data_IF_261559521910
#
_entry.id   IF_261559521910
#
_cell.length_a   1.000
_cell.length_b   1.000
_cell.length_c   1.000
_cell.angle_alpha   90.00
_cell.angle_beta   90.00
_cell.angle_gamma   90.00
#
_symmetry.space_group_name_H-M   'P 1'
#
loop_
_entity.id
_entity.type
_entity.pdbx_description
1 polymer ?
#
# COMPACT_ATOMS: atom_id res chain seq x y z
N UNK A 1 2.17 62.41 -11.75
CA UNK A 1 1.08 61.38 -12.00
C UNK A 1 1.72 60.10 -11.77
N UNK A 2 1.34 59.52 -10.12
CA UNK A 2 1.65 58.53 -9.50
C UNK A 2 0.06 57.51 -9.61
N UNK A 3 0.52 56.51 -10.35
CA UNK A 3 -0.80 55.68 -10.42
C UNK A 3 -0.03 54.54 -9.02
N UNK A 4 -1.73 54.16 -8.10
CA UNK A 4 -1.29 53.23 -7.13
C UNK A 4 -1.38 52.23 -7.32
N UNK A 5 -1.19 50.61 -7.06
CA UNK A 5 -1.41 49.33 -7.65
C UNK A 5 -2.65 48.71 -6.70
N UNK A 6 -3.28 48.78 -7.43
CA UNK A 6 -4.97 47.71 -6.68
C UNK A 6 -4.45 46.03 -6.28
N UNK A 7 -4.70 46.63 -4.83
CA UNK A 7 -4.36 45.14 -4.19
C UNK A 7 -5.30 44.02 -3.62
N UNK A 8 -5.46 43.34 -4.74
CA UNK A 8 -6.33 42.40 -4.95
C UNK A 8 -6.63 41.04 -3.69
N UNK A 9 -7.23 41.44 -2.71
CA UNK A 9 -7.67 40.26 -2.08
C UNK A 9 -7.65 39.09 -1.93
N UNK A 10 -7.30 38.21 -2.59
CA UNK A 10 -8.08 36.68 -2.39
C UNK A 10 -7.89 36.09 -0.66
N UNK A 11 -9.53 36.31 -0.49
CA UNK A 11 -10.16 35.61 0.62
C UNK A 11 -9.94 34.02 0.11
N UNK A 12 -9.25 33.31 0.93
CA UNK A 12 -8.84 32.12 1.27
C UNK A 12 -10.06 31.62 2.18
N UNK A 13 -11.31 30.90 1.96
CA UNK A 13 -11.78 30.17 2.74
C UNK A 13 -11.91 29.08 3.37
N UNK A 14 -11.25 29.07 4.49
CA UNK A 14 -10.81 27.57 5.10
C UNK A 14 -12.15 27.23 5.61
N UNK A 15 -12.40 26.34 4.91
CA UNK A 15 -13.48 25.32 5.10
C UNK A 15 -13.34 24.29 6.13
N UNK A 16 -13.25 24.83 7.86
CA UNK A 16 -13.28 24.32 8.88
C UNK A 16 -14.27 23.23 9.00
N UNK A 17 -14.10 21.83 8.44
CA UNK A 17 -15.11 20.72 9.02
C UNK A 17 -14.97 20.74 10.72
N UNK A 18 -15.95 21.11 11.25
CA UNK A 18 -16.13 20.67 12.31
C UNK A 18 -16.58 19.43 12.37
N UNK A 19 -16.02 18.59 13.01
CA UNK A 19 -16.41 16.96 13.63
C UNK A 19 -17.02 17.12 14.83
N UNK A 20 -18.47 17.00 14.69
CA UNK A 20 -19.61 17.04 15.41
C UNK A 20 -19.27 15.23 15.58
N UNK A 21 -18.85 14.99 17.13
CA UNK A 21 -18.96 14.11 17.60
C UNK A 21 -20.15 13.92 18.29
N UNK A 22 -20.89 12.94 17.44
CA UNK A 22 -22.11 12.25 17.84
C UNK A 22 -22.47 11.51 19.06
N UNK A 23 -22.34 11.78 20.25
CA UNK A 23 -22.54 10.22 20.66
C UNK A 23 -23.96 9.83 20.52
N UNK A 24 -23.97 8.68 19.61
CA UNK A 24 -25.28 7.80 19.51
C UNK A 24 -25.47 6.62 20.93
N UNK A 25 -26.46 6.38 21.86
CA UNK A 25 -26.86 6.07 22.82
C UNK A 25 -27.11 4.77 21.71
N UNK A 26 -27.08 3.91 22.45
CA UNK A 26 -27.66 2.10 21.58
C UNK A 26 -28.92 2.04 21.81
N UNK A 27 -29.38 2.16 20.65
CA UNK A 27 -31.00 1.31 20.74
C UNK A 27 -31.19 -0.37 20.00
N UNK A 28 -31.04 -1.23 20.23
CA UNK A 28 -31.32 -2.44 19.95
C UNK A 28 -32.42 -2.60 19.16
N UNK A 29 -31.98 -2.64 17.55
CA UNK A 29 -32.90 -3.52 16.73
C UNK A 29 -32.60 -3.92 15.57
N UNK A 30 -32.31 -5.56 15.98
CA UNK A 30 -32.32 -6.53 15.06
C UNK A 30 -32.65 -6.52 13.56
N UNK A 31 -32.21 -6.21 12.59
CA UNK A 31 -32.24 -6.15 10.98
C UNK A 31 -31.13 -7.17 10.65
N UNK A 32 -31.18 -8.03 10.16
CA UNK A 32 -30.28 -9.17 9.57
C UNK A 32 -29.12 -8.56 8.40
N UNK A 33 -28.14 -9.27 8.56
CA UNK A 33 -27.06 -8.64 7.44
C UNK A 33 -25.70 -8.08 7.64
N UNK A 34 -24.76 -8.93 8.06
CA UNK A 34 -23.36 -8.02 8.47
C UNK A 34 -22.46 -8.38 9.16
N UNK A 35 -22.72 -9.18 10.27
CA UNK A 35 -21.50 -8.87 11.44
C UNK A 35 -20.16 -9.69 10.99
N UNK A 36 -20.57 -10.86 10.34
CA UNK A 36 -19.83 -11.74 10.08
C UNK A 36 -18.20 -11.03 9.25
N UNK A 37 -18.59 -10.50 8.14
CA UNK A 37 -17.32 -9.91 7.28
C UNK A 37 -16.35 -8.93 7.56
N UNK A 38 -16.96 -7.96 8.89
CA UNK A 38 -15.93 -7.05 9.20
C UNK A 38 -15.32 -7.89 10.51
N UNK A 39 -15.89 -9.03 10.56
CA UNK A 39 -14.84 -9.56 12.00
C UNK A 39 -13.15 -10.03 10.89
N UNK A 40 -13.75 -10.55 9.89
CA UNK A 40 -12.76 -11.51 9.09
C UNK A 40 -11.93 -10.28 8.60
N UNK A 41 -11.65 -9.09 8.42
CA UNK A 41 -10.89 -8.45 8.16
C UNK A 41 -10.42 -7.80 9.38
N UNK A 42 -10.44 -8.00 10.53
CA UNK A 42 -9.96 -7.59 11.77
C UNK A 42 -9.15 -8.73 12.36
N UNK A 43 -9.82 -10.15 12.07
CA UNK A 43 -8.42 -10.92 12.61
C UNK A 43 -7.37 -10.95 12.01
N UNK A 44 -7.70 -10.80 10.33
CA UNK A 44 -6.64 -10.80 9.57
C UNK A 44 -5.61 -9.72 9.84
N UNK A 45 -5.94 -8.43 9.98
CA UNK A 45 -5.08 -7.42 10.46
C UNK A 45 -4.47 -7.71 11.78
N UNK A 46 -5.16 -8.53 12.85
CA UNK A 46 -4.60 -8.51 13.96
C UNK A 46 -3.58 -9.98 13.58
N UNK A 47 -3.62 -10.66 12.82
CA UNK A 47 -2.60 -11.88 12.84
C UNK A 47 -1.44 -11.10 11.89
N UNK A 48 -1.57 -10.08 10.98
CA UNK A 48 -1.04 -9.28 10.13
C UNK A 48 -0.15 -8.51 11.22
N UNK A 49 -0.54 -7.63 12.31
CA UNK A 49 0.22 -7.48 13.52
C UNK A 49 1.27 -7.54 14.00
N UNK A 50 0.72 -9.20 14.54
CA UNK A 50 1.55 -10.22 15.48
C UNK A 50 2.43 -10.73 14.52
N UNK A 51 2.19 -10.61 13.50
CA UNK A 51 3.67 -11.55 11.93
C UNK A 51 4.27 -10.63 11.50
N UNK A 52 3.94 -8.75 11.75
CA UNK A 52 5.08 -7.90 11.50
C UNK A 52 6.39 -8.10 12.02
N UNK A 53 7.27 -7.75 11.45
CA UNK A 53 8.61 -7.64 12.34
C UNK A 53 8.81 -6.60 13.63
N UNK A 54 9.71 -6.63 14.36
CA UNK A 54 10.21 -4.87 14.75
C UNK A 54 10.37 -4.04 14.52
N UNK A 55 10.74 -4.24 13.02
CA UNK A 55 11.73 -3.37 12.18
C UNK A 55 10.43 -2.62 11.62
N UNK A 56 9.56 -3.23 11.57
CA UNK A 56 8.39 -2.72 10.45
C UNK A 56 6.79 -2.91 11.21
N UNK A 57 6.83 -2.51 12.15
CA UNK A 57 5.96 -2.77 13.14
C UNK A 57 4.42 -2.29 12.51
N UNK A 58 3.20 -3.38 11.56
CA UNK A 58 2.07 -2.57 11.65
C UNK A 58 1.11 -2.89 12.78
N UNK A 59 0.29 -2.02 12.67
CA UNK A 59 -0.78 -1.92 13.62
C UNK A 59 -1.87 -2.49 12.88
N UNK A 60 -2.52 -3.23 13.71
CA UNK A 60 -4.26 -3.65 13.45
C UNK A 60 -5.00 -2.27 12.80
N UNK A 61 -4.95 -1.24 13.58
CA UNK A 61 -5.66 -0.09 12.91
C UNK A 61 -5.33 0.39 11.37
N UNK A 62 -4.13 0.43 11.08
CA UNK A 62 -3.45 0.54 10.05
C UNK A 62 -3.57 -0.32 8.53
N UNK A 63 -3.44 -1.42 9.10
CA UNK A 63 -4.02 -2.54 8.41
C UNK A 63 -5.44 -2.69 7.78
N UNK A 64 -6.21 -2.22 9.50
CA UNK A 64 -7.86 -2.11 8.65
C UNK A 64 -8.66 -1.01 7.81
N UNK A 65 -7.55 -0.21 8.03
CA UNK A 65 -8.11 1.48 7.65
C UNK A 65 -7.29 1.50 6.28
N UNK A 66 -6.99 0.79 5.75
CA UNK A 66 -5.55 0.80 4.80
C UNK A 66 -6.58 -0.51 3.92
N UNK A 67 -6.92 -1.66 4.25
CA UNK A 67 -7.85 -2.64 3.44
C UNK A 67 -9.22 -2.17 3.22
N UNK A 68 -9.66 -1.09 4.42
CA UNK A 68 -11.42 -0.55 4.27
C UNK A 68 -11.26 0.16 3.00
N UNK A 69 -10.11 0.96 2.40
CA UNK A 69 -10.39 1.96 1.07
C UNK A 69 -10.83 1.12 0.17
N UNK A 70 -10.23 0.02 -0.05
CA UNK A 70 -11.55 -0.80 -1.23
C UNK A 70 -12.43 -1.37 -0.83
N UNK A 71 -13.45 -1.15 -1.41
CA UNK A 71 -14.95 -1.80 -1.48
C UNK A 71 -14.85 -3.39 -1.14
N UNK A 72 -13.91 -4.02 -2.38
CA UNK A 72 -13.60 -4.90 -2.65
C UNK A 72 -13.06 -5.98 -1.28
N UNK A 73 -12.80 -5.15 -0.02
CA UNK A 73 -12.36 -5.98 0.97
C UNK A 73 -14.10 -6.61 1.92
N UNK A 74 -14.64 -5.52 1.67
CA UNK A 74 -16.11 -5.90 2.48
C UNK A 74 -16.60 -7.21 1.44
N UNK A 75 -16.21 -7.89 0.31
CA UNK A 75 -16.95 -8.64 -0.23
C UNK A 75 -15.38 -10.03 0.21
N UNK A 76 -14.51 -9.84 0.52
CA UNK A 76 -13.50 -10.66 0.80
C UNK A 76 -14.21 -12.00 1.70
N UNK A 77 -13.82 -12.96 0.51
CA UNK A 77 -14.01 -14.12 1.18
C UNK A 77 -13.17 -15.11 2.42
N UNK A 78 -11.86 -15.01 1.40
CA UNK A 78 -10.57 -15.62 2.84
C UNK A 78 -9.25 -14.48 2.72
N UNK A 79 -8.70 -15.13 3.69
CA UNK A 79 -6.80 -14.56 3.27
C UNK A 79 -6.64 -14.14 1.89
N UNK A 80 -6.74 -15.11 0.86
CA UNK A 80 -5.85 -14.71 -0.40
C UNK A 80 -7.05 -13.46 -1.04
N UNK A 81 -8.27 -13.18 -1.36
CA UNK A 81 -8.70 -12.21 -1.49
C UNK A 81 -8.17 -11.10 -0.84
N UNK A 82 -7.92 -11.12 0.43
CA UNK A 82 -7.57 -10.14 1.38
C UNK A 82 -5.97 -9.19 0.85
N UNK A 83 -5.54 -10.55 0.78
CA UNK A 83 -3.81 -10.53 -0.01
C UNK A 83 -3.65 -9.98 -1.46
N UNK A 84 -4.60 -10.36 -2.34
CA UNK A 84 -5.06 -9.53 -3.24
C UNK A 84 -5.06 -8.61 -3.85
N UNK A 85 -6.14 -7.66 -2.70
CA UNK A 85 -6.64 -6.61 -2.41
C UNK A 85 -5.76 -5.21 -1.97
N UNK A 86 -4.84 -6.23 -0.92
CA UNK A 86 -3.63 -5.56 -0.34
C UNK A 86 -2.77 -5.25 -1.55
N UNK A 87 -2.08 -6.41 -2.33
CA UNK A 87 -1.15 -5.94 -3.22
C UNK A 87 -1.97 -5.42 -4.47
N UNK A 88 -2.79 -5.02 -4.83
CA UNK A 88 -3.33 -3.96 -5.58
C UNK A 88 -3.59 -2.88 -5.66
N UNK A 89 -3.57 -2.52 -4.12
CA UNK A 89 -3.62 -1.14 -3.22
C UNK A 89 -2.40 -1.03 -3.23
N UNK A 90 -1.15 -1.74 -3.01
CA UNK A 90 0.51 -1.46 -2.95
C UNK A 90 0.81 -0.76 -4.31
N UNK A 91 -0.09 -1.86 -5.29
CA UNK A 91 0.68 -1.62 -6.76
C UNK A 91 0.04 -0.12 -7.17
N UNK A 92 -0.97 -0.04 -6.95
CA UNK A 92 -1.90 1.38 -7.31
C UNK A 92 -0.65 2.66 -6.95
N UNK A 93 -0.44 2.72 -5.68
CA UNK A 93 0.10 3.87 -5.46
C UNK A 93 1.49 3.94 -5.78
N UNK A 94 2.66 2.44 -5.81
CA UNK A 94 3.82 2.53 -6.42
C UNK A 94 3.85 3.50 -7.75
N UNK A 95 2.49 2.76 -8.86
CA UNK A 95 1.96 3.63 -10.20
C UNK A 95 2.22 4.87 -9.80
N UNK A 96 0.98 5.18 -8.96
CA UNK A 96 1.52 6.86 -9.00
C UNK A 96 2.40 7.29 -8.38
N UNK A 97 3.79 7.02 -7.69
CA UNK A 97 4.86 7.22 -7.14
C UNK A 97 5.59 7.70 -8.43
N UNK A 98 5.69 6.37 -9.27
CA UNK A 98 6.14 6.52 -10.72
C UNK A 98 6.25 7.30 -11.56
N UNK A 99 4.46 7.65 -11.76
CA UNK A 99 4.36 8.84 -12.66
C UNK A 99 4.75 10.16 -12.30
N UNK A 100 4.80 10.26 -10.53
CA UNK A 100 5.67 11.73 -10.40
C UNK A 100 7.26 11.83 -10.31
N UNK A 101 7.54 10.47 -10.60
CA UNK A 101 9.18 10.45 -10.58
C UNK A 101 9.28 10.14 -12.16
N UNK A 102 8.71 10.27 -12.90
CA UNK A 102 8.80 10.28 -14.21
C UNK A 102 8.43 11.76 -14.60
N UNK A 103 7.73 12.36 -14.04
CA UNK A 103 7.22 14.19 -14.35
C UNK A 103 8.76 14.99 -13.69
N UNK A 104 9.12 14.39 -12.44
CA UNK A 104 9.87 15.27 -12.17
C UNK A 104 11.49 15.07 -13.03
N UNK A 105 11.40 13.88 -13.18
CA UNK A 105 12.78 13.39 -13.81
C UNK A 105 12.87 14.43 -15.81
N UNK A 106 11.59 14.23 -15.86
CA UNK A 106 11.45 15.22 -17.42
C UNK A 106 11.78 17.05 -16.99
N UNK A 107 11.77 17.25 -15.96
CA UNK A 107 12.14 18.67 -15.32
C UNK A 107 13.18 18.92 -15.12
N UNK A 108 14.12 17.68 -14.86
CA UNK A 108 15.32 17.62 -13.87
C UNK A 108 16.21 17.64 -15.32
N UNK A 109 17.45 18.70 -14.83
CA UNK A 109 18.49 18.91 -15.64
C UNK A 109 19.28 17.74 -15.54
N UNK A 110 19.48 17.21 -16.94
CA UNK A 110 20.43 15.99 -17.36
C UNK A 110 22.02 16.07 -16.89
N UNK A 111 22.14 14.42 -16.31
CA UNK A 111 23.83 14.70 -15.69
C UNK A 111 23.67 15.32 -14.07
N UNK A 112 22.66 15.61 -13.51
CA UNK A 112 22.71 15.76 -11.91
C UNK A 112 22.18 14.57 -10.92
N UNK A 113 23.12 14.51 -9.97
CA UNK A 113 22.56 13.78 -9.08
C UNK A 113 21.11 13.39 -8.73
N UNK A 114 20.36 14.55 -8.73
CA UNK A 114 18.63 14.26 -8.49
C UNK A 114 17.92 13.32 -9.95
N UNK A 115 18.53 13.79 -11.06
CA UNK A 115 18.44 12.71 -12.28
C UNK A 115 18.96 11.83 -12.22
N UNK A 116 19.66 11.11 -11.74
CA UNK A 116 20.75 10.05 -11.60
C UNK A 116 19.48 9.08 -10.78
N UNK A 117 19.15 9.93 -9.37
CA UNK A 117 18.49 9.10 -8.38
C UNK A 117 17.08 9.05 -8.70
N UNK A 118 16.81 9.88 -9.75
CA UNK A 118 15.05 9.66 -10.27
C UNK A 118 14.68 8.79 -10.72
N UNK A 119 15.88 8.13 -12.08
CA UNK A 119 16.09 7.38 -12.78
C UNK A 119 16.42 5.61 -11.95
N UNK A 120 17.34 5.83 -11.06
CA UNK A 120 17.00 4.48 -10.21
C UNK A 120 15.95 4.47 -9.04
N UNK A 121 14.86 5.42 -8.76
CA UNK A 121 13.66 5.35 -8.54
C UNK A 121 12.90 4.92 -9.46
N UNK A 122 12.56 5.57 -10.75
CA UNK A 122 11.56 4.94 -11.71
C UNK A 122 11.83 3.70 -12.13
N UNK A 123 12.99 3.48 -12.20
CA UNK A 123 13.49 1.62 -12.26
C UNK A 123 13.22 0.57 -11.27
N UNK A 124 13.28 1.23 -10.25
CA UNK A 124 12.94 -0.05 -8.82
C UNK A 124 11.44 0.31 -8.76
N UNK A 125 10.50 0.97 -9.10
CA UNK A 125 9.44 1.04 -9.33
C UNK A 125 8.70 0.68 -9.93
N UNK A 126 9.33 0.59 -11.13
CA UNK A 126 8.78 0.08 -12.44
C UNK A 126 8.69 -1.80 -12.89
N UNK A 127 10.18 -2.10 -11.72
CA UNK A 127 10.36 -3.12 -11.34
C UNK A 127 9.52 -4.19 -10.02
N UNK A 128 8.91 -3.14 -9.44
CA UNK A 128 8.25 -3.57 -8.00
C UNK A 128 6.76 -3.83 -8.86
N UNK A 129 6.33 -3.12 -9.43
CA UNK A 129 4.95 -3.32 -10.25
C UNK A 129 4.73 -4.58 -11.07
N UNK A 130 6.21 -4.82 -12.09
CA UNK A 130 6.24 -6.07 -12.90
C UNK A 130 6.22 -7.34 -11.79
N UNK A 131 6.78 -7.33 -10.53
CA UNK A 131 6.55 -8.26 -9.66
C UNK A 131 5.67 -8.81 -8.78
N UNK A 132 4.88 -7.21 -8.61
CA UNK A 132 3.07 -7.48 -7.81
C UNK A 132 2.43 -7.81 -9.01
N UNK A 133 2.28 -7.62 -10.27
CA UNK A 133 1.86 -8.26 -11.37
C UNK A 133 1.85 -9.89 -11.07
N UNK A 134 2.94 -10.09 -10.85
CA UNK A 134 3.14 -12.04 -10.97
C UNK A 134 2.78 -12.46 -10.21
N UNK A 135 2.63 -11.99 -8.26
CA UNK A 135 2.30 -12.31 -7.42
C UNK A 135 0.49 -12.03 -7.74
N UNK A 136 0.05 -11.39 -8.15
CA UNK A 136 -1.68 -10.99 -8.34
C UNK A 136 -1.92 -12.62 -9.25
N UNK A 137 -1.09 -13.17 -10.45
CA UNK A 137 -1.48 -13.56 -11.50
C UNK A 137 -1.03 -15.37 -10.68
N UNK A 138 -0.04 -15.30 -9.51
CA UNK A 138 0.02 -16.52 -8.54
C UNK A 138 -1.53 -16.64 -7.25
N UNK A 139 -2.14 -15.44 -7.47
CA UNK A 139 -3.09 -15.40 -6.55
C UNK A 139 -4.34 -15.73 -7.38
N UNK A 140 -4.48 -15.34 -8.46
CA UNK A 140 -5.13 -15.71 -9.49
C UNK A 140 -5.60 -17.15 -10.00
N UNK A 141 -4.72 -17.36 -10.24
CA UNK A 141 -4.30 -19.04 -11.05
C UNK A 141 -4.47 -19.89 -9.94
N UNK A 142 -4.45 -19.82 -8.86
CA UNK A 142 -4.81 -21.10 -7.99
C UNK A 142 -5.97 -21.45 -7.23
N UNK A 143 -6.64 -21.87 -8.11
CA UNK A 143 -7.61 -22.81 -8.10
C UNK A 143 -6.92 -23.91 -7.29
N UNK A 144 -7.42 -23.76 -6.13
CA UNK A 144 -6.44 -25.06 -5.22
C UNK A 144 -6.82 -26.11 -5.71
N UNK A 145 -5.50 -27.06 -5.10
CA UNK A 145 -5.32 -28.53 -5.56
C UNK A 145 -6.71 -29.22 -6.10
N UNK A 146 -7.11 -29.19 -7.23
CA UNK A 146 -7.97 -30.21 -8.09
C UNK A 146 -6.94 -31.27 -8.04
N UNK A 147 -7.13 -32.21 -7.25
CA UNK A 147 -6.39 -33.58 -7.66
C UNK A 147 -4.76 -33.95 -7.26
N UNK A 148 -4.88 -34.25 -5.65
CA UNK A 148 -3.30 -34.59 -5.27
C UNK A 148 -2.23 -34.47 -5.89
N UNK A 149 -1.80 -33.27 -6.37
CA UNK A 149 -0.46 -32.85 -6.82
C UNK A 149 0.12 -32.19 -5.61
N UNK A 150 0.83 -32.56 -5.18
CA UNK A 150 1.92 -32.23 -3.90
C UNK A 150 2.68 -31.05 -4.57
N UNK A 151 2.46 -30.18 -5.65
CA UNK A 151 3.12 -29.22 -6.01
C UNK A 151 2.42 -28.68 -6.77
N UNK A 152 1.19 -27.80 -6.91
CA UNK A 152 0.43 -26.67 -6.94
C UNK A 152 1.94 -25.43 -7.62
N UNK A 153 1.77 -24.83 -8.85
CA UNK A 153 2.55 -23.79 -8.96
C UNK A 153 3.04 -23.10 -7.67
N UNK A 154 3.84 -22.19 -7.38
CA UNK A 154 4.19 -22.01 -6.26
C UNK A 154 3.69 -20.95 -5.54
N UNK A 155 2.69 -21.00 -4.83
CA UNK A 155 2.42 -20.10 -3.19
C UNK A 155 3.59 -20.08 -2.69
N UNK A 156 4.54 -20.55 -2.53
CA UNK A 156 5.46 -20.64 -1.76
C UNK A 156 6.51 -19.32 -2.03
N UNK A 157 6.27 -19.01 -3.40
CA UNK A 157 7.52 -17.87 -4.12
C UNK A 157 6.42 -16.18 -3.95
N UNK A 158 5.06 -16.28 -3.36
CA UNK A 158 4.37 -15.52 -3.57
C UNK A 158 5.00 -14.49 -1.93
N UNK A 159 5.30 -14.35 -0.79
CA UNK A 159 6.05 -14.16 -0.35
C UNK A 159 7.40 -13.71 -0.45
N UNK A 160 8.21 -13.90 -1.20
CA UNK A 160 9.17 -14.19 -1.76
C UNK A 160 9.24 -12.68 -2.81
N UNK A 161 8.01 -12.89 -3.65
CA UNK A 161 7.91 -11.76 -4.75
C UNK A 161 7.58 -10.55 -3.96
N UNK A 162 6.36 -10.36 -2.47
CA UNK A 162 5.91 -9.45 -2.26
C UNK A 162 6.97 -8.37 -1.16
N UNK A 163 7.53 -9.51 -0.50
CA UNK A 163 8.82 -8.61 -0.20
C UNK A 163 9.85 -8.23 -0.72
N UNK A 164 10.05 -9.00 -2.41
CA UNK A 164 11.35 -7.92 -3.26
C UNK A 164 10.74 -6.74 -3.54
N UNK A 165 9.14 -6.71 -4.29
CA UNK A 165 8.39 -5.84 -4.13
C UNK A 165 8.48 -4.54 -3.60
N UNK A 166 8.61 -5.06 -2.18
CA UNK A 166 9.12 -4.39 -0.99
C UNK A 166 10.33 -3.40 -0.74
N UNK A 167 11.23 -4.79 -0.74
CA UNK A 167 12.76 -4.02 -0.91
C UNK A 167 13.01 -3.18 -2.25
N UNK A 168 12.69 -3.29 -3.26
CA UNK A 168 12.53 -2.25 -4.67
C UNK A 168 12.03 -0.71 -4.23
N UNK A 169 10.93 -0.85 -2.97
CA UNK A 169 10.19 0.61 -3.07
C UNK A 169 11.68 1.10 -1.97
N UNK A 170 12.08 0.28 -1.17
CA UNK A 170 12.66 1.09 0.16
C UNK A 170 14.35 0.81 -0.37
N UNK A 171 14.73 0.66 -1.31
CA UNK A 171 15.85 1.16 -1.97
C UNK A 171 15.58 2.62 -2.88
N UNK A 172 14.84 3.01 -3.06
CA UNK A 172 13.80 4.14 -3.44
C UNK A 172 14.14 5.35 -1.90
N UNK A 173 13.74 4.85 -1.04
CA UNK A 173 13.39 6.08 0.11
C UNK A 173 14.55 5.99 0.33
N UNK A 174 15.66 5.12 0.70
CA UNK A 174 17.58 5.13 1.04
C UNK A 174 18.21 6.04 0.49
N UNK A 175 17.84 5.98 -1.09
CA UNK A 175 18.44 7.13 -1.66
C UNK A 175 18.07 8.25 -1.72
N UNK A 176 16.48 9.01 -1.53
CA UNK A 176 16.34 10.13 -1.03
C UNK A 176 16.20 10.68 0.61
N UNK A 177 16.80 9.74 1.58
CA UNK A 177 16.85 10.24 2.69
C UNK A 177 17.89 11.69 2.72
N UNK A 178 18.56 12.00 1.96
CA UNK A 178 19.93 12.96 2.16
C UNK A 178 19.80 13.71 0.31
N UNK A 179 18.88 13.41 0.09
CA UNK A 179 18.45 14.58 -1.14
C UNK A 179 17.81 15.94 -0.86
N UNK A 180 18.35 17.01 -1.11
CA UNK A 180 17.82 18.62 -0.47
C UNK A 180 16.75 18.51 -1.26
N UNK A 181 15.63 19.22 -1.19
CA UNK A 181 14.35 19.52 -2.22
C UNK A 181 13.38 18.21 -2.42
N UNK A 182 13.49 16.86 -1.82
CA UNK A 182 12.77 15.68 -2.05
C UNK A 182 12.05 15.22 -0.90
N UNK A 183 11.84 16.31 0.33
CA UNK A 183 10.78 15.94 1.38
C UNK A 183 9.65 15.25 0.62
N UNK A 184 8.83 15.81 -0.06
CA UNK A 184 7.69 15.38 -0.57
C UNK A 184 7.68 13.72 -0.95
N UNK A 185 8.76 13.32 -1.83
CA UNK A 185 8.93 12.11 -2.50
C UNK A 185 9.34 11.10 -1.71
N UNK A 186 10.44 11.66 -0.43
CA UNK A 186 10.68 10.62 0.64
C UNK A 186 9.58 10.46 1.38
N UNK A 187 8.64 11.36 1.87
CA UNK A 187 7.19 11.03 3.00
C UNK A 187 6.40 10.19 1.74
N UNK A 188 6.31 10.45 0.23
CA UNK A 188 5.55 9.59 -0.46
C UNK A 188 6.09 7.76 -0.46
N UNK A 189 7.37 7.59 -0.02
CA UNK A 189 8.16 6.37 0.12
C UNK A 189 8.08 6.30 1.03
N UNK A 190 8.44 6.50 2.27
CA UNK A 190 7.42 6.34 3.91
C UNK A 190 6.43 5.28 3.82
N UNK A 191 5.35 6.08 2.77
CA UNK A 191 3.94 5.59 2.90
C UNK A 191 4.34 4.20 2.08
N UNK A 192 4.78 4.16 1.20
CA UNK A 192 5.15 3.10 -0.02
C UNK A 192 5.54 1.64 0.85
N UNK A 193 6.38 2.40 1.82
CA UNK A 193 7.39 1.19 2.84
C UNK A 193 6.49 0.66 3.86
N UNK A 194 5.47 1.23 4.45
CA UNK A 194 4.30 0.98 5.19
C UNK A 194 3.51 -0.04 4.63
N UNK A 195 2.90 0.22 3.57
CA UNK A 195 1.77 -0.74 2.17
C UNK A 195 2.74 -1.93 2.40
N UNK A 196 3.95 -1.42 1.92
CA UNK A 196 4.55 -3.33 1.25
C UNK A 196 4.83 -3.76 2.94
N UNK A 197 5.16 -3.48 4.01
CA UNK A 197 5.54 -4.03 5.00
C UNK A 197 4.05 -4.74 5.46
N UNK A 198 2.74 -3.84 5.49
CA UNK A 198 1.73 -4.54 5.70
C UNK A 198 1.30 -5.79 4.41
N UNK A 199 1.81 -5.63 3.53
CA UNK A 199 1.53 -7.14 2.46
C UNK A 199 2.50 -7.70 2.87
N UNK A 200 3.68 -7.61 3.05
CA UNK A 200 4.57 -8.87 3.66
C UNK A 200 4.17 -9.46 5.09
N UNK A 201 3.57 -9.10 5.11
CA UNK A 201 2.76 -9.08 7.27
C UNK A 201 1.34 -10.14 6.83
N UNK A 202 0.88 -9.55 5.34
CA UNK A 202 -0.75 -10.60 5.04
C UNK A 202 -0.10 -11.79 4.52
N UNK A 203 0.91 -11.47 3.94
CA UNK A 203 1.10 -13.20 3.11
C UNK A 203 2.34 -13.63 3.69
N UNK A 204 2.81 -13.77 5.14
CA UNK A 204 3.52 -14.37 6.10
C UNK A 204 2.77 -16.23 6.34
N UNK A 205 1.13 -16.30 6.75
CA UNK A 205 1.24 -17.19 6.19
C UNK A 205 0.99 -18.33 5.19
N UNK A 206 1.78 -17.79 3.93
CA UNK A 206 1.69 -18.32 3.31
C UNK A 206 3.23 -19.21 3.05
N UNK A 207 4.28 -19.07 4.14
CA UNK A 207 5.29 -19.11 4.40
C UNK A 207 4.87 -20.33 4.99
N UNK A 208 4.49 -20.38 6.13
CA UNK A 208 4.13 -21.99 6.98
C UNK A 208 3.67 -23.05 5.86
N UNK A 209 3.04 -23.17 5.36
CA UNK A 209 2.86 -24.16 3.97
C UNK A 209 4.03 -24.40 3.45
N UNK A 210 5.11 -23.90 3.64
CA UNK A 210 5.99 -24.73 2.30
C UNK A 210 6.77 -25.48 3.41
N UNK A 211 6.61 -25.62 5.22
CA UNK A 211 8.15 -25.97 5.90
C UNK A 211 6.91 -27.68 6.37
N UNK A 212 5.63 -28.04 5.63
CA UNK A 212 5.02 -28.84 6.13
C UNK A 212 5.10 -30.18 4.72
#
# INVERSE_FOLDING_TARGET
MAIAPTTTIIFSAIIIMLFSSATTTQTNNDIGGKPERTHFIVEACKNASINSSEYNHITEEFCVSTLRQDKQSDEAKDLRDLVLIGVDILKGHIIAASGKVKEMLHNAKNGTSIAHLLRLCELHYDAAVTILNISNTMLKDNHGPKGGEKYGPPSYYLPDCVGMASSLVDYCGHELVDMPGQEALYKQNIELGDLGSLNVALVAPYWDLTQN
#
